data_IF_517881810435
#
_entry.id   IF_517881810435
#
_cell.length_a   1.000
_cell.length_b   1.000
_cell.length_c   1.000
_cell.angle_alpha   90.00
_cell.angle_beta   90.00
_cell.angle_gamma   90.00
#
_symmetry.space_group_name_H-M   'P 1'
#
loop_
_entity.id
_entity.type
_entity.pdbx_description
1 polymer ?
#
# COMPACT_ATOMS: atom_id res chain seq x y z
N UNK A 1 -9.28 43.92 -9.67
CA UNK A 1 -9.09 42.60 -8.55
C UNK A 1 -8.93 41.23 -9.97
N UNK A 2 -7.80 41.10 -10.53
CA UNK A 2 -7.53 40.18 -11.89
C UNK A 2 -7.28 38.86 -10.89
N UNK A 3 -8.32 38.28 -11.23
CA UNK A 3 -8.32 36.45 -10.30
C UNK A 3 -7.75 35.64 -11.73
N UNK A 4 -6.16 35.81 -11.11
CA UNK A 4 -4.95 35.09 -12.24
C UNK A 4 -5.77 33.11 -12.00
N UNK A 5 -6.29 32.84 -13.42
CA UNK A 5 -6.44 31.95 -13.15
C UNK A 5 -5.21 30.52 -12.79
N UNK A 6 -5.86 29.30 -12.61
CA UNK A 6 -4.86 28.50 -11.85
C UNK A 6 -4.01 28.01 -13.25
N UNK A 7 -2.57 27.90 -12.97
CA UNK A 7 -1.78 27.88 -14.41
C UNK A 7 -2.36 26.53 -14.52
N UNK A 8 -1.97 26.32 -15.92
CA UNK A 8 -2.63 24.57 -16.91
C UNK A 8 -1.78 23.76 -16.59
N UNK A 9 -0.63 23.97 -15.77
CA UNK A 9 -0.14 22.56 -15.01
C UNK A 9 -0.64 22.16 -13.99
N UNK A 10 -1.11 22.72 -13.00
CA UNK A 10 -1.62 22.14 -11.63
C UNK A 10 -2.96 21.11 -11.81
N UNK A 11 -3.97 21.40 -12.95
CA UNK A 11 -5.14 20.24 -13.32
C UNK A 11 -4.88 19.21 -12.94
N UNK A 12 -3.74 18.87 -14.33
CA UNK A 12 -3.89 17.05 -14.31
C UNK A 12 -3.10 16.51 -13.14
N UNK A 13 -2.35 17.38 -12.35
CA UNK A 13 -2.06 16.65 -11.09
C UNK A 13 -2.79 16.54 -9.82
N UNK A 14 -4.01 17.76 -9.86
CA UNK A 14 -4.77 17.15 -8.95
C UNK A 14 -5.78 16.38 -9.24
N UNK A 15 -6.30 16.20 -11.02
CA UNK A 15 -6.79 14.91 -11.45
C UNK A 15 -6.31 13.46 -10.43
N UNK A 16 -5.18 13.53 -10.77
CA UNK A 16 -3.98 12.59 -10.63
C UNK A 16 -4.15 12.08 -9.17
N UNK A 17 -4.18 13.00 -8.36
CA UNK A 17 -4.11 12.73 -7.03
C UNK A 17 -5.70 12.36 -6.60
N UNK A 18 -6.42 13.32 -7.13
CA UNK A 18 -7.56 12.57 -6.92
C UNK A 18 -8.75 11.10 -7.02
N UNK A 19 -7.33 11.16 -8.24
CA UNK A 19 -7.64 9.35 -8.89
C UNK A 19 -6.95 8.36 -7.94
N UNK A 20 -6.02 8.54 -7.39
CA UNK A 20 -5.05 8.19 -6.22
C UNK A 20 -5.69 7.82 -5.20
N UNK A 21 -6.24 9.11 -4.65
CA UNK A 21 -7.23 8.44 -3.53
C UNK A 21 -8.92 7.98 -3.39
N UNK A 22 -9.02 7.51 -4.34
CA UNK A 22 -10.38 6.94 -4.89
C UNK A 22 -9.95 5.60 -4.85
N UNK A 23 -8.87 5.32 -5.36
CA UNK A 23 -8.07 4.40 -6.02
C UNK A 23 -7.81 3.58 -4.56
N UNK A 24 -7.02 4.62 -3.74
CA UNK A 24 -6.78 4.05 -2.49
C UNK A 24 -7.86 3.50 -1.52
N UNK A 25 -8.49 4.31 -1.79
CA UNK A 25 -9.53 3.90 -0.69
C UNK A 25 -10.56 2.46 -0.88
N UNK A 26 -10.54 2.34 -2.08
CA UNK A 26 -10.96 0.80 -2.45
C UNK A 26 -9.96 -0.18 -2.59
N UNK A 27 -8.93 0.00 -2.59
CA UNK A 27 -7.47 -0.73 -2.78
C UNK A 27 -7.29 -1.42 -1.20
N UNK A 28 -7.54 -0.64 -0.26
CA UNK A 28 -7.00 -0.86 1.13
C UNK A 28 -8.36 -2.61 1.90
N UNK A 29 -9.59 -2.19 1.84
CA UNK A 29 -10.34 -3.33 1.95
C UNK A 29 -10.28 -4.24 1.06
N UNK A 30 -9.96 -4.13 0.15
CA UNK A 30 -9.45 -5.51 -0.95
C UNK A 30 -8.43 -6.04 -0.69
N UNK A 31 -7.26 -5.29 -0.25
CA UNK A 31 -6.27 -6.00 -0.03
C UNK A 31 -6.36 -6.99 1.53
N UNK A 32 -7.02 -5.89 2.45
CA UNK A 32 -7.20 -7.04 3.61
C UNK A 32 -8.02 -8.08 3.26
N UNK A 33 -9.33 -8.30 2.91
CA UNK A 33 -9.76 -9.40 2.23
C UNK A 33 -8.50 -10.62 1.99
N UNK A 34 -7.87 -10.42 1.08
CA UNK A 34 -6.50 -11.16 0.54
C UNK A 34 -5.67 -11.49 1.88
N UNK A 35 -5.48 -10.85 2.99
CA UNK A 35 -4.42 -10.75 4.35
C UNK A 35 -5.38 -11.92 4.98
N UNK A 36 -6.59 -11.69 4.84
CA UNK A 36 -7.29 -12.88 5.78
C UNK A 36 -7.44 -14.03 5.30
N UNK A 37 -7.20 -14.47 4.64
CA UNK A 37 -6.89 -15.63 4.07
C UNK A 37 -5.80 -16.35 3.53
N UNK A 38 -4.82 -15.65 4.58
CA UNK A 38 -3.70 -16.44 4.52
C UNK A 38 -3.82 -16.92 5.92
N UNK A 39 -3.40 -18.65 6.13
CA UNK A 39 -3.61 -19.41 7.26
C UNK A 39 -2.62 -19.00 8.32
N UNK A 40 -2.90 -19.16 9.70
CA UNK A 40 -2.49 -19.09 10.75
C UNK A 40 -1.18 -20.07 10.74
N UNK A 41 0.06 -19.71 10.85
CA UNK A 41 1.25 -20.64 11.29
C UNK A 41 1.84 -20.97 9.53
N UNK A 42 1.15 -20.47 8.22
CA UNK A 42 1.33 -20.99 6.98
C UNK A 42 3.00 -20.30 6.86
N UNK A 43 3.83 -21.29 6.95
CA UNK A 43 5.29 -20.80 6.49
C UNK A 43 5.50 -21.39 4.45
N UNK A 44 4.49 -21.33 3.86
CA UNK A 44 4.39 -21.76 2.48
C UNK A 44 5.44 -20.38 1.90
N UNK A 45 6.18 -21.20 0.84
CA UNK A 45 6.95 -20.00 -0.06
C UNK A 45 7.16 -21.29 -1.56
N UNK A 46 6.66 -20.51 -2.71
CA UNK A 46 6.99 -21.29 -4.07
C UNK A 46 8.67 -21.87 -4.09
N UNK A 47 9.28 -20.96 -3.58
CA UNK A 47 11.36 -20.89 -3.75
C UNK A 47 11.98 -20.73 -2.46
N UNK A 48 12.87 -21.38 -1.84
CA UNK A 48 13.68 -20.85 -0.59
C UNK A 48 14.23 -19.39 -0.60
N UNK A 49 13.85 -18.93 -1.70
CA UNK A 49 14.30 -17.27 -2.20
C UNK A 49 13.21 -16.15 -1.71
N UNK A 50 12.03 -16.75 -1.99
CA UNK A 50 10.76 -16.41 -2.07
C UNK A 50 10.09 -15.91 -0.39
N UNK A 51 9.69 -14.83 -0.08
CA UNK A 51 9.04 -14.43 0.71
C UNK A 51 7.86 -15.35 1.71
N UNK A 52 7.70 -15.59 2.65
CA UNK A 52 6.69 -16.27 3.22
C UNK A 52 5.83 -15.67 2.87
N UNK A 53 3.95 -16.19 2.71
CA UNK A 53 3.04 -15.04 2.55
C UNK A 53 2.93 -13.76 3.81
N UNK A 54 2.86 -14.46 4.84
CA UNK A 54 2.64 -13.87 6.40
C UNK A 54 4.17 -12.54 6.06
N UNK A 55 5.51 -13.16 5.47
CA UNK A 55 6.31 -12.00 5.29
C UNK A 55 6.07 -10.75 4.09
N UNK A 56 5.11 -11.15 3.23
CA UNK A 56 4.88 -10.32 1.76
C UNK A 56 3.49 -9.37 2.92
N UNK A 57 2.57 -10.12 3.36
CA UNK A 57 1.52 -9.55 4.34
C UNK A 57 1.97 -7.95 5.42
N UNK A 58 2.79 -8.47 5.85
CA UNK A 58 4.06 -7.90 6.64
C UNK A 58 4.29 -6.55 5.81
N UNK A 59 5.02 -6.59 4.36
CA UNK A 59 5.87 -5.94 3.59
C UNK A 59 4.47 -4.48 3.39
N UNK A 60 3.01 -5.08 3.04
CA UNK A 60 1.95 -4.85 2.56
C UNK A 60 2.04 -3.73 3.38
N UNK A 61 1.47 -3.62 4.76
CA UNK A 61 1.23 -2.87 5.98
C UNK A 61 2.09 -2.00 6.37
N UNK A 62 3.33 -2.26 6.45
CA UNK A 62 4.03 -1.23 6.22
C UNK A 62 4.51 -0.47 5.17
N UNK A 63 4.42 -0.60 4.14
CA UNK A 63 4.29 0.45 2.96
C UNK A 63 2.98 1.29 2.73
N UNK A 64 1.70 0.63 3.12
CA UNK A 64 0.45 1.59 3.83
C UNK A 64 0.70 2.47 4.83
N UNK A 65 1.63 2.05 5.76
CA UNK A 65 2.04 2.68 6.87
C UNK A 65 3.07 4.30 6.56
N UNK A 66 4.06 3.56 5.85
CA UNK A 66 5.28 4.47 5.78
C UNK A 66 4.53 5.42 4.63
N UNK A 67 3.97 5.03 3.42
CA UNK A 67 3.52 6.36 2.44
C UNK A 67 2.85 7.09 3.39
N UNK A 68 1.74 6.74 4.06
CA UNK A 68 1.20 7.55 5.16
C UNK A 68 1.92 8.66 5.54
N UNK A 69 2.89 8.01 6.94
CA UNK A 69 3.73 9.01 7.36
C UNK A 69 4.65 10.05 6.90
N UNK A 70 4.83 9.11 5.94
CA UNK A 70 5.99 9.63 4.69
C UNK A 70 5.59 10.86 3.94
N UNK A 71 4.78 10.79 3.60
CA UNK A 71 3.76 12.28 2.98
C UNK A 71 3.60 13.52 3.68
N UNK A 72 2.95 12.65 4.95
CA UNK A 72 2.92 13.69 5.92
C UNK A 72 3.79 14.46 6.68
N UNK A 73 5.52 13.62 6.76
CA UNK A 73 6.54 14.50 7.01
C UNK A 73 7.77 14.96 6.28
N UNK A 74 7.27 14.59 4.93
CA UNK A 74 8.15 15.12 3.44
C UNK A 74 9.06 14.06 3.13
N UNK A 75 9.30 13.16 4.23
CA UNK A 75 10.07 11.79 3.88
C UNK A 75 9.77 10.46 4.17
N UNK A 76 9.86 9.47 3.36
CA UNK A 76 9.51 8.40 3.26
C UNK A 76 10.64 7.63 3.89
N UNK A 77 10.88 7.14 5.50
CA UNK A 77 12.26 6.41 6.12
C UNK A 77 11.49 4.93 6.25
N UNK A 78 12.48 3.87 5.52
CA UNK A 78 12.46 2.61 5.32
C UNK A 78 13.66 2.17 6.19
N UNK A 79 13.56 1.37 7.49
CA UNK A 79 14.22 0.28 8.06
C UNK A 79 13.68 -1.28 8.21
N UNK A 80 14.86 -2.31 8.23
CA UNK A 80 14.39 -3.61 7.87
C UNK A 80 14.09 -3.84 9.10
N UNK A 81 12.68 -4.74 9.11
CA UNK A 81 11.96 -4.92 10.54
C UNK A 81 11.58 -6.50 10.04
N UNK A 82 11.95 -7.17 11.16
CA UNK A 82 11.42 -8.44 10.96
C UNK A 82 9.61 -8.59 11.10
N UNK A 83 9.07 -9.59 9.95
CA UNK A 83 7.86 -9.63 10.23
C UNK A 83 6.89 -10.26 11.70
N UNK A 84 6.31 -9.36 12.49
CA UNK A 84 5.70 -10.45 13.71
C UNK A 84 5.53 -11.45 13.36
N UNK A 85 5.31 -12.77 14.39
CA UNK A 85 5.68 -14.04 14.94
C UNK A 85 4.02 -14.04 14.31
N UNK A 86 2.74 -13.87 14.00
CA UNK A 86 1.97 -15.03 13.42
C UNK A 86 1.14 -13.41 12.88
N UNK A 87 0.04 -14.22 11.88
CA UNK A 87 -0.70 -13.39 10.98
C UNK A 87 -1.95 -12.53 12.31
N UNK A 88 -2.14 -12.75 13.02
CA UNK A 88 -3.24 -12.12 14.00
C UNK A 88 -2.56 -10.99 14.30
N UNK A 89 -1.04 -10.85 14.26
CA UNK A 89 -0.47 -9.52 14.73
C UNK A 89 0.14 -8.67 13.70
N UNK A 90 0.10 -9.11 12.32
CA UNK A 90 -0.14 -8.30 11.48
C UNK A 90 -1.51 -8.05 10.87
N UNK A 91 -2.28 -8.66 11.27
CA UNK A 91 -3.86 -8.07 10.55
C UNK A 91 -4.22 -7.09 11.93
N UNK A 92 -3.48 -7.20 13.28
CA UNK A 92 -4.03 -6.30 14.13
C UNK A 92 -3.15 -4.72 13.89
N UNK A 93 -1.69 -4.50 13.57
CA UNK A 93 -1.36 -3.86 12.92
C UNK A 93 -2.11 -3.11 11.54
N UNK A 94 -2.61 -3.71 10.54
CA UNK A 94 -3.63 -3.15 9.74
C UNK A 94 -4.82 -2.65 10.47
N UNK A 95 -5.52 -3.39 11.23
CA UNK A 95 -6.46 -2.87 11.96
C UNK A 95 -6.52 -1.57 12.39
N UNK A 96 -5.26 -1.41 13.07
CA UNK A 96 -4.83 -0.16 13.85
C UNK A 96 -4.58 0.84 13.02
N UNK A 97 -3.99 0.74 11.83
CA UNK A 97 -3.45 2.19 10.96
C UNK A 97 -4.41 2.23 10.01
N UNK A 98 -5.06 1.29 9.27
CA UNK A 98 -5.80 1.22 8.20
C UNK A 98 -6.94 2.44 8.64
N UNK A 99 -7.53 2.31 9.57
CA UNK A 99 -8.73 3.44 9.35
C UNK A 99 -8.06 5.08 9.53
N UNK A 100 -8.50 5.91 8.79
CA UNK A 100 -8.63 7.41 8.85
C UNK A 100 -7.20 7.54 7.70
N UNK A 101 -6.31 6.41 6.97
CA UNK A 101 -5.30 6.47 6.13
C UNK A 101 -5.83 7.48 5.14
N UNK A 102 -7.13 7.00 4.33
CA UNK A 102 -7.65 8.28 2.90
C UNK A 102 -7.68 9.38 3.91
N UNK A 103 -8.32 9.47 4.95
CA UNK A 103 -8.61 10.89 5.19
C UNK A 103 -7.57 11.93 6.00
N UNK A 104 -6.30 11.14 6.01
CA UNK A 104 -5.07 11.67 6.78
C UNK A 104 -4.67 12.42 5.01
N UNK A 105 -3.84 11.43 4.39
CA UNK A 105 -3.96 11.62 2.62
C UNK A 105 -4.98 12.23 2.28
N UNK A 106 -6.50 12.87 1.93
CA UNK A 106 -7.14 14.20 1.83
C UNK A 106 -6.17 15.53 2.50
N UNK A 107 -6.36 15.79 3.61
CA UNK A 107 -6.18 16.50 4.76
C UNK A 107 -4.59 16.99 3.98
N UNK A 108 -3.74 16.64 3.76
CA UNK A 108 -2.47 16.59 2.96
C UNK A 108 -2.59 18.22 2.02
N UNK A 109 -1.76 19.35 2.43
CA UNK A 109 -2.39 20.57 1.35
C UNK A 109 -1.86 19.35 -0.05
N UNK A 110 -2.52 20.20 -1.06
CA UNK A 110 -2.24 20.38 -2.30
C UNK A 110 -0.84 19.98 -2.98
N UNK A 111 0.38 21.27 -2.39
CA UNK A 111 1.22 21.22 -2.82
C UNK A 111 2.13 20.10 -2.00
N UNK A 112 1.75 19.68 -1.43
CA UNK A 112 2.60 18.77 -0.89
C UNK A 112 2.27 17.22 -1.59
N UNK A 113 2.33 17.11 -2.78
CA UNK A 113 2.28 15.88 -3.40
C UNK A 113 2.70 16.35 -4.58
N UNK A 114 3.12 17.78 -4.89
CA UNK A 114 4.05 18.10 -5.95
C UNK A 114 5.26 18.38 -5.73
N UNK A 115 5.82 18.62 -4.27
CA UNK A 115 6.77 18.57 -3.69
C UNK A 115 8.33 17.16 -3.52
N UNK A 116 9.49 16.99 -3.74
CA UNK A 116 9.91 16.22 -3.97
C UNK A 116 10.08 15.54 -2.36
N UNK A 117 9.93 13.95 -2.40
CA UNK A 117 10.01 13.36 -1.18
C UNK A 117 11.01 12.14 -1.26
N UNK A 118 11.44 12.59 -0.22
CA UNK A 118 12.87 11.48 -0.43
C UNK A 118 12.43 9.85 -0.11
N UNK A 119 12.96 9.10 -0.41
CA UNK A 119 12.59 7.55 -0.14
C UNK A 119 14.18 7.12 0.66
N UNK A 120 14.16 6.75 1.95
CA UNK A 120 15.64 6.55 2.88
C UNK A 120 15.29 5.43 3.28
N UNK A 121 16.49 4.31 3.03
CA UNK A 121 16.65 2.95 3.44
C UNK A 121 17.67 2.86 4.17
N UNK A 122 17.66 2.61 5.36
CA UNK A 122 18.70 2.59 6.69
C UNK A 122 19.35 4.16 6.40
N UNK A 123 18.66 4.83 6.22
CA UNK A 123 19.63 6.60 6.89
C UNK A 123 20.04 6.97 5.52
N UNK A 124 19.78 6.14 4.25
CA UNK A 124 20.77 6.71 2.77
C UNK A 124 19.38 6.87 1.90
N UNK A 125 19.67 8.00 1.80
CA UNK A 125 18.70 7.97 0.43
C UNK A 125 18.88 7.48 -1.09
N UNK A 126 17.85 6.20 -1.75
CA UNK A 126 17.59 5.94 -2.17
C UNK A 126 17.07 6.36 -3.54
N UNK A 127 15.86 6.48 -3.82
CA UNK A 127 15.42 7.65 -4.80
C UNK A 127 14.20 8.83 -4.56
N UNK A 128 14.33 9.78 -4.97
CA UNK A 128 13.57 11.00 -4.57
C UNK A 128 12.29 10.99 -5.93
N UNK A 129 10.82 10.73 -5.59
CA UNK A 129 9.87 11.15 -6.12
C UNK A 129 9.34 12.24 -5.77
N UNK A 130 8.27 12.80 -6.65
CA UNK A 130 7.27 13.80 -5.78
C UNK A 130 6.40 12.92 -4.71
N UNK A 131 5.37 13.42 -3.75
CA UNK A 131 4.57 12.74 -3.64
C UNK A 131 3.58 12.15 -4.12
N UNK A 132 2.88 12.75 -5.50
CA UNK A 132 1.98 12.14 -6.19
C UNK A 132 2.73 10.76 -6.79
N UNK A 133 3.92 10.78 -7.41
CA UNK A 133 4.95 9.51 -7.98
C UNK A 133 4.91 8.10 -6.71
N UNK A 134 5.66 9.07 -5.77
CA UNK A 134 5.95 7.76 -4.33
C UNK A 134 4.14 7.13 -4.19
N UNK A 135 3.69 8.00 -4.11
CA UNK A 135 1.93 7.64 -3.52
C UNK A 135 1.22 6.38 -4.93
N UNK A 136 1.98 6.45 -5.87
CA UNK A 136 1.68 5.28 -7.16
C UNK A 136 2.22 4.30 -7.03
N UNK A 137 3.44 4.54 -6.81
CA UNK A 137 4.66 4.01 -6.68
C UNK A 137 4.20 2.52 -5.74
N UNK A 138 4.14 3.35 -4.55
CA UNK A 138 3.41 2.57 -3.34
C UNK A 138 2.63 1.89 -2.98
N UNK A 139 1.22 2.49 -4.36
CA UNK A 139 0.04 1.90 -4.69
C UNK A 139 0.36 0.17 -5.60
N UNK A 140 1.20 0.59 -6.70
CA UNK A 140 1.49 -0.32 -7.25
C UNK A 140 1.83 -1.73 -6.77
N UNK A 141 2.98 -1.31 -5.68
CA UNK A 141 3.98 -2.64 -4.89
C UNK A 141 2.71 -3.10 -4.19
N UNK A 142 2.00 -2.82 -3.31
CA UNK A 142 0.63 -3.33 -3.04
C UNK A 142 0.28 -4.24 -3.67
N UNK A 143 -0.51 -3.80 -4.52
CA UNK A 143 -1.12 -4.32 -5.90
C UNK A 143 -0.41 -5.84 -6.18
N UNK A 144 0.95 -5.24 -6.65
CA UNK A 144 1.65 -6.81 -6.73
C UNK A 144 1.78 -7.88 -5.88
N UNK A 145 2.37 -7.23 -4.60
CA UNK A 145 2.55 -8.28 -3.69
C UNK A 145 1.41 -8.86 -2.95
N UNK A 146 0.26 -8.20 -3.37
CA UNK A 146 -1.06 -8.43 -2.93
C UNK A 146 -1.46 -9.72 -4.18
N UNK A 147 -1.10 -9.29 -5.56
CA UNK A 147 -0.47 -10.60 -6.40
C UNK A 147 -0.31 -11.99 -6.16
N UNK A 148 1.43 -11.34 -5.20
CA UNK A 148 1.59 -12.59 -5.27
C UNK A 148 1.16 -13.48 -4.00
N UNK A 149 0.43 -13.03 -2.76
CA UNK A 149 -0.75 -13.43 -1.93
C UNK A 149 -1.19 -14.78 -2.39
N UNK A 150 -2.26 -14.17 -3.43
CA UNK A 150 -3.12 -14.69 -4.00
C UNK A 150 -3.45 -15.64 -5.01
N UNK A 151 -1.47 -16.05 -5.43
CA UNK A 151 -1.52 -16.89 -5.78
C UNK A 151 -0.94 -18.09 -5.17
N UNK A 152 -0.54 -17.83 -3.51
CA UNK A 152 0.24 -18.89 -2.67
C UNK A 152 -1.28 -19.38 -2.09
N UNK A 153 -2.47 -18.34 -1.78
CA UNK A 153 -3.20 -19.02 -0.96
C UNK A 153 -4.13 -20.91 -1.28
N UNK A 154 -3.98 -21.26 -2.65
CA UNK A 154 -4.76 -22.30 -2.84
C UNK A 154 -3.50 -23.35 -2.54
N UNK A 155 -2.08 -22.69 -2.39
CA UNK A 155 -1.57 -24.23 -2.24
C UNK A 155 -1.07 -24.14 -0.66
N UNK A 156 -1.58 -22.90 0.04
CA UNK A 156 -1.29 -23.45 1.74
C UNK A 156 -2.97 -23.91 1.76
N UNK A 157 -3.35 -24.42 1.12
CA UNK A 157 -5.47 -24.62 1.38
C UNK A 157 -6.27 -23.85 1.99
N UNK A 158 -6.15 -22.73 1.09
CA UNK A 158 -7.11 -21.17 1.25
C UNK A 158 -7.62 -21.10 -0.09
N UNK A 159 -8.85 -20.35 -0.24
CA UNK A 159 -9.78 -19.74 -0.98
C UNK A 159 -9.09 -18.20 -1.74
N UNK A 160 -9.10 -17.78 -2.69
CA UNK A 160 -9.04 -16.83 -3.50
C UNK A 160 -10.43 -15.88 -3.08
N UNK A 161 -9.84 -14.78 -2.24
CA UNK A 161 -11.41 -14.10 -2.41
C UNK A 161 -11.70 -13.09 -3.81
N UNK A 162 -12.83 -12.50 -4.32
CA UNK A 162 -13.13 -11.71 -5.42
C UNK A 162 -12.14 -10.44 -4.94
N UNK A 163 -11.24 -9.96 -5.59
CA UNK A 163 -10.42 -8.94 -5.72
C UNK A 163 -10.88 -7.98 -7.07
N UNK A 164 -10.94 -8.00 -7.90
CA UNK A 164 -11.81 -6.93 -9.41
C UNK A 164 -12.57 -8.03 -9.90
N UNK A 165 -13.08 -9.10 -9.59
CA UNK A 165 -13.80 -9.66 -10.33
C UNK A 165 -14.08 -10.73 -9.86
N UNK A 166 -14.79 -12.23 -10.08
CA UNK A 166 -15.33 -13.40 -9.48
C UNK A 166 -13.82 -13.99 -9.33
N UNK A 167 -13.68 -14.96 -8.74
CA UNK A 167 -12.75 -16.07 -8.62
C UNK A 167 -12.99 -17.38 -8.68
N UNK A 168 -12.64 -18.36 -8.86
CA UNK A 168 -13.34 -19.89 -9.09
C UNK A 168 -13.60 -20.08 -7.20
N UNK A 169 -13.10 -19.79 -6.69
CA UNK A 169 -13.43 -19.92 -5.19
C UNK A 169 -14.41 -18.62 -4.56
N UNK A 170 -14.91 -17.92 -5.30
CA UNK A 170 -16.04 -16.75 -4.82
C UNK A 170 -16.89 -16.73 -6.71
N UNK A 171 -17.22 -17.54 -6.91
CA UNK A 171 -18.07 -17.30 -8.23
C UNK A 171 -19.49 -15.95 -7.92
N UNK A 172 -19.58 -14.99 -9.29
CA UNK A 172 -21.18 -14.38 -9.21
C UNK A 172 -22.15 -15.48 -8.62
#
# INVERSE_FOLDING_TARGET
MTQTAPSQRQQPLHEARDLFLRLWAKELPTTRKVLERIPEGSEYRPDPKSRTAREIAWLIVREQIALVEGLERGEIKWVELPAPATMAEVLALDEQHRPGMVDRLKALPAASWDVPVPFTFDGNVIMTETGAESAWTFLLDVIHHRGQISTYLRAMGSSVPQIYGPSADEPM
#
